data_IF_429505530281
#
_entry.id   IF_429505530281
#
_cell.length_a   1.000
_cell.length_b   1.000
_cell.length_c   1.000
_cell.angle_alpha   90.00
_cell.angle_beta   90.00
_cell.angle_gamma   90.00
#
_symmetry.space_group_name_H-M   'P 1'
#
loop_
_entity.id
_entity.type
_entity.pdbx_description
1 polymer ?
#
# COMPACT_ATOMS: atom_id res chain seq x y z
N UNK A 1 20.04 -13.18 -2.43
CA UNK A 1 19.57 -12.38 -1.23
C UNK A 1 20.83 -12.93 0.19
N UNK A 2 20.67 -13.79 0.20
CA UNK A 2 22.12 -14.31 1.27
C UNK A 2 23.50 -13.85 1.02
N UNK A 3 24.09 -13.24 0.03
CA UNK A 3 25.20 -13.18 -0.38
C UNK A 3 25.20 -11.16 -0.47
N UNK A 4 23.92 -10.93 -0.54
CA UNK A 4 23.82 -9.30 -0.18
C UNK A 4 23.96 -9.22 1.59
N UNK A 5 23.56 -9.74 2.32
CA UNK A 5 23.24 -10.02 3.67
C UNK A 5 25.12 -10.03 4.06
N UNK A 6 25.38 -11.29 3.29
CA UNK A 6 26.54 -11.46 4.02
C UNK A 6 27.91 -9.98 3.82
N UNK A 7 27.73 -9.90 2.57
CA UNK A 7 28.35 -8.98 1.75
C UNK A 7 28.32 -7.78 2.79
N UNK A 8 27.09 -7.32 2.95
CA UNK A 8 26.55 -6.21 4.08
C UNK A 8 27.44 -5.90 5.45
N UNK A 9 26.88 -7.45 6.04
CA UNK A 9 27.44 -7.64 7.67
C UNK A 9 29.00 -8.21 7.49
N UNK A 10 29.82 -8.63 6.06
CA UNK A 10 31.04 -8.96 6.61
C UNK A 10 32.13 -7.55 5.90
N UNK A 11 31.26 -6.50 5.47
CA UNK A 11 31.84 -5.06 4.74
C UNK A 11 33.26 -4.58 5.50
N UNK A 12 32.99 -4.85 6.82
CA UNK A 12 33.58 -4.06 8.12
C UNK A 12 34.88 -5.20 8.27
N UNK A 13 34.92 -6.25 7.54
CA UNK A 13 36.09 -7.53 8.14
C UNK A 13 37.07 -6.92 6.67
N UNK A 14 36.76 -6.81 5.53
CA UNK A 14 37.48 -6.40 3.93
C UNK A 14 38.32 -5.57 4.45
N UNK A 15 39.66 -6.24 3.99
CA UNK A 15 40.54 -4.74 4.08
C UNK A 15 40.87 -4.23 2.47
N UNK A 16 40.81 -4.41 1.76
CA UNK A 16 40.84 -3.83 0.70
C UNK A 16 39.28 -3.04 -0.51
N UNK A 17 39.00 -2.33 0.41
CA UNK A 17 37.74 -1.50 0.12
C UNK A 17 37.64 -1.27 -1.21
N UNK A 18 38.55 -0.89 -2.14
CA UNK A 18 38.52 -0.28 -3.32
C UNK A 18 38.35 -1.05 -4.29
N UNK A 19 38.29 -2.71 -4.21
CA UNK A 19 38.27 -3.85 -4.52
C UNK A 19 36.43 -4.00 -5.03
N UNK A 20 35.93 -3.59 -3.52
CA UNK A 20 34.31 -3.71 -3.25
C UNK A 20 34.01 -2.93 -4.41
N UNK A 21 34.53 -1.75 -4.42
CA UNK A 21 34.23 -0.66 -5.71
C UNK A 21 33.96 -1.40 -7.53
N UNK A 22 34.17 -1.78 -7.53
CA UNK A 22 34.17 -2.74 -8.87
C UNK A 22 32.97 -4.00 -8.91
N UNK A 23 32.99 -4.38 -7.46
CA UNK A 23 31.38 -4.50 -7.43
C UNK A 23 30.01 -3.77 -7.04
N UNK A 24 30.48 -2.68 -7.16
CA UNK A 24 28.80 -1.88 -7.05
C UNK A 24 28.67 -1.95 -8.30
N UNK A 25 29.02 -2.11 -9.35
CA UNK A 25 28.48 -2.24 -10.70
C UNK A 25 27.58 -3.37 -10.92
N UNK A 26 27.56 -4.47 -10.03
CA UNK A 26 27.56 -5.87 -10.36
C UNK A 26 25.91 -5.18 -9.70
N UNK A 27 26.25 -4.53 -7.91
CA UNK A 27 24.76 -4.20 -7.36
C UNK A 27 24.15 -3.62 -8.22
N UNK A 28 24.59 -2.55 -9.10
CA UNK A 28 23.47 -1.53 -9.80
C UNK A 28 23.01 -2.20 -10.99
N UNK A 29 23.72 -3.31 -11.32
CA UNK A 29 23.30 -4.13 -12.02
C UNK A 29 22.37 -5.28 -12.20
N UNK A 30 22.07 -5.77 -10.66
CA UNK A 30 21.27 -5.81 -9.96
C UNK A 30 19.74 -5.18 -9.80
N UNK A 31 20.16 -4.27 -9.32
CA UNK A 31 19.00 -3.14 -9.07
C UNK A 31 18.59 -2.51 -10.59
N UNK A 32 19.26 -2.40 -11.13
CA UNK A 32 18.73 -2.83 -13.01
C UNK A 32 17.72 -3.41 -13.50
N UNK A 33 17.79 -4.63 -12.84
CA UNK A 33 16.92 -6.05 -13.09
C UNK A 33 15.40 -5.49 -12.58
N UNK A 34 14.26 -5.23 -13.81
CA UNK A 34 13.27 -4.81 -13.60
C UNK A 34 12.32 -5.39 -12.60
N UNK A 35 13.08 -6.59 -12.12
CA UNK A 35 12.50 -7.66 -11.15
C UNK A 35 12.41 -6.64 -9.90
N UNK A 36 13.74 -6.60 -9.27
CA UNK A 36 14.00 -5.91 -7.74
C UNK A 36 13.72 -5.20 -7.58
N UNK A 37 13.29 -4.16 -8.25
CA UNK A 37 12.72 -2.75 -7.83
C UNK A 37 11.57 -2.96 -7.11
N UNK A 38 10.68 -3.90 -7.02
CA UNK A 38 9.01 -3.35 -6.54
C UNK A 38 9.32 -3.99 -4.77
N UNK A 39 10.64 -4.59 -4.26
CA UNK A 39 10.95 -4.94 -2.65
C UNK A 39 11.33 -3.67 -1.55
N UNK A 40 9.75 -3.52 -1.04
CA UNK A 40 10.12 -2.51 -0.04
C UNK A 40 11.27 -1.63 0.66
N UNK A 41 12.02 -2.86 1.04
CA UNK A 41 13.20 -2.79 1.86
C UNK A 41 14.10 -2.61 0.68
N UNK A 42 14.33 -2.74 -0.61
CA UNK A 42 15.70 -2.12 -1.62
C UNK A 42 14.84 -1.07 -1.84
N UNK A 43 13.94 -0.47 -1.93
CA UNK A 43 12.94 1.08 -2.10
C UNK A 43 13.49 1.85 -1.49
N UNK A 44 13.44 1.49 0.47
CA UNK A 44 13.62 1.49 1.21
C UNK A 44 15.10 2.32 1.59
N UNK A 45 15.80 1.59 0.90
CA UNK A 45 17.41 1.59 1.01
C UNK A 45 17.90 2.22 0.17
N UNK A 46 17.32 2.31 -0.88
CA UNK A 46 17.70 3.30 -2.60
C UNK A 46 17.26 4.79 -1.77
N UNK A 47 15.95 5.03 -1.19
CA UNK A 47 15.49 6.47 -0.76
C UNK A 47 16.34 6.94 0.06
N UNK A 48 16.93 5.87 1.37
CA UNK A 48 18.09 6.19 2.23
C UNK A 48 19.06 6.87 1.97
N UNK A 49 19.55 5.87 0.17
CA UNK A 49 20.75 6.41 -0.08
C UNK A 49 20.75 7.57 -1.25
N UNK A 50 19.84 7.56 -1.78
CA UNK A 50 19.39 9.33 -2.45
C UNK A 50 18.84 10.32 -1.46
N UNK A 51 18.68 10.41 -0.51
CA UNK A 51 18.91 11.78 0.38
C UNK A 51 19.71 12.03 1.29
N UNK A 52 20.94 10.73 1.57
CA UNK A 52 22.30 10.95 2.49
C UNK A 52 23.00 11.05 1.38
N UNK A 53 23.28 10.72 -0.13
CA UNK A 53 24.34 10.30 -0.66
C UNK A 53 24.01 10.63 -1.86
N UNK A 54 23.46 12.06 -2.83
CA UNK A 54 22.59 12.19 -3.87
C UNK A 54 23.83 11.84 -5.06
N UNK A 55 25.42 11.52 -4.54
CA UNK A 55 25.96 11.45 -6.11
C UNK A 55 26.12 10.26 -6.38
N UNK A 56 25.64 9.17 -5.28
CA UNK A 56 25.62 7.56 -5.65
C UNK A 56 24.58 6.90 -6.39
N UNK A 57 23.56 7.67 -6.50
CA UNK A 57 22.15 6.64 -7.13
C UNK A 57 21.69 7.49 -8.40
N UNK A 58 21.59 7.05 -8.97
CA UNK A 58 21.44 8.29 -10.89
C UNK A 58 20.23 7.27 -11.32
N UNK A 59 19.44 6.40 -10.19
CA UNK A 59 18.20 5.66 -10.86
C UNK A 59 17.14 6.52 -11.12
N UNK A 60 16.65 6.89 -12.67
CA UNK A 60 14.86 7.13 -12.51
C UNK A 60 13.58 6.66 -11.54
N UNK A 61 13.60 6.50 -10.30
CA UNK A 61 12.40 5.78 -9.97
C UNK A 61 11.01 6.82 -10.59
N UNK A 62 9.95 5.39 -10.91
CA UNK A 62 9.10 5.88 -12.03
C UNK A 62 8.29 7.08 -11.49
N UNK A 63 7.84 7.77 -12.33
CA UNK A 63 7.15 9.02 -11.87
C UNK A 63 5.48 9.18 -11.59
N UNK A 64 5.51 8.96 -10.15
CA UNK A 64 4.83 9.69 -9.74
C UNK A 64 5.12 10.70 -8.74
N UNK A 65 6.36 10.91 -8.07
CA UNK A 65 6.60 11.92 -7.59
C UNK A 65 6.52 13.06 -7.91
N UNK A 66 5.32 14.29 -7.64
CA UNK A 66 5.49 15.24 -7.85
C UNK A 66 6.55 17.13 -6.89
N UNK A 67 6.95 17.20 -7.26
CA UNK A 67 8.02 18.06 -6.73
C UNK A 67 8.03 18.32 -6.12
N UNK A 68 8.95 18.03 -4.31
CA UNK A 68 8.73 18.02 -3.14
C UNK A 68 9.81 19.76 -2.87
N UNK A 69 9.19 21.24 -2.79
CA UNK A 69 10.10 21.86 -2.16
C UNK A 69 9.82 22.17 -0.69
N UNK A 70 11.49 22.25 -0.49
CA UNK A 70 11.64 22.43 1.10
C UNK A 70 10.88 23.60 1.92
N UNK A 71 10.37 22.53 2.81
CA UNK A 71 10.54 23.37 3.98
C UNK A 71 10.36 22.48 5.30
N UNK A 72 11.85 22.23 5.93
CA UNK A 72 11.61 21.31 7.51
C UNK A 72 11.17 22.13 8.22
N UNK A 73 10.52 22.20 9.02
CA UNK A 73 9.89 22.84 9.82
C UNK A 73 8.97 21.62 10.91
N UNK A 74 9.84 21.16 11.17
CA UNK A 74 9.22 20.29 13.22
C UNK A 74 8.88 21.71 13.31
N UNK A 75 8.00 21.52 13.94
CA UNK A 75 7.21 22.59 15.36
C UNK A 75 8.01 22.25 16.30
N UNK A 76 8.85 23.10 17.27
CA UNK A 76 9.19 22.69 18.45
C UNK A 76 8.09 23.08 19.40
N UNK A 77 7.32 21.90 19.88
CA UNK A 77 6.49 22.36 21.30
C UNK A 77 6.97 22.74 22.38
N UNK A 78 7.03 24.20 22.72
CA UNK A 78 7.44 24.84 23.54
C UNK A 78 6.86 24.40 24.86
N UNK A 79 8.25 23.56 25.59
CA UNK A 79 7.70 23.37 26.89
C UNK A 79 9.07 23.03 27.44
N UNK A 80 9.52 24.10 28.01
CA UNK A 80 11.01 23.59 28.96
C UNK A 80 12.11 24.67 28.15
N UNK A 81 11.97 25.07 27.61
CA UNK A 81 13.13 26.64 27.29
C UNK A 81 13.10 27.42 27.85
N UNK A 82 12.96 27.03 29.37
CA UNK A 82 14.00 28.51 30.50
C UNK A 82 14.30 27.18 32.18
N UNK A 83 15.90 27.87 31.46
CA UNK A 83 16.84 27.31 32.96
C UNK A 83 17.90 26.82 32.92
N UNK A 84 19.38 26.82 32.17
CA UNK A 84 20.36 26.52 32.27
C UNK A 84 21.35 28.02 32.66
N UNK A 85 21.44 28.51 33.91
CA UNK A 85 22.34 28.66 34.52
C UNK A 85 22.41 28.56 36.11
N UNK A 86 23.02 27.90 36.74
CA UNK A 86 23.78 28.00 37.98
C UNK A 86 24.16 26.55 38.11
N UNK A 87 26.08 26.97 38.98
CA UNK A 87 26.19 25.36 39.07
C UNK A 87 25.64 25.22 40.33
N UNK A 88 26.06 23.69 40.79
CA UNK A 88 26.45 22.95 42.17
C UNK A 88 26.08 21.95 42.44
N UNK A 89 26.74 20.97 42.74
CA UNK A 89 26.35 19.73 43.65
C UNK A 89 25.89 18.59 43.08
N UNK A 90 25.62 17.52 42.67
CA UNK A 90 26.22 16.04 42.42
C UNK A 90 25.38 15.73 43.64
N UNK A 91 23.94 15.07 43.69
CA UNK A 91 23.32 14.34 44.64
C UNK A 91 23.19 13.28 43.51
N UNK A 92 23.42 12.00 43.92
CA UNK A 92 23.34 10.40 43.17
C UNK A 92 22.23 9.52 44.33
N UNK A 93 21.96 8.43 43.31
CA UNK A 93 20.76 7.64 43.15
C UNK A 93 19.44 8.25 42.87
N UNK A 94 18.55 8.02 41.89
CA UNK A 94 18.15 6.65 41.89
C UNK A 94 18.62 5.76 40.43
N UNK A 95 19.65 4.94 40.60
CA UNK A 95 20.14 3.68 39.45
C UNK A 95 19.13 2.63 39.24
N UNK A 96 18.06 2.67 38.63
CA UNK A 96 17.28 1.59 37.73
C UNK A 96 17.73 1.53 36.64
N UNK A 97 18.63 0.10 35.96
CA UNK A 97 19.30 -0.20 34.76
C UNK A 97 18.81 0.87 33.40
N UNK A 98 19.63 1.64 32.91
CA UNK A 98 19.63 2.05 31.29
C UNK A 98 19.87 0.81 30.78
N UNK A 99 19.24 0.76 30.36
CA UNK A 99 18.90 -0.34 29.04
C UNK A 99 18.78 1.47 27.90
N UNK A 100 20.04 1.90 27.65
CA UNK A 100 19.88 2.85 27.14
C UNK A 100 19.47 3.08 26.15
N UNK A 101 18.29 3.77 25.85
CA UNK A 101 17.44 3.95 24.49
C UNK A 101 17.76 5.17 24.32
N UNK A 102 18.10 5.60 22.88
CA UNK A 102 17.65 6.79 22.15
C UNK A 102 16.57 7.24 21.47
N UNK A 103 15.62 8.25 21.98
CA UNK A 103 14.94 8.77 21.24
C UNK A 103 14.78 9.40 20.10
N UNK A 104 14.01 9.20 19.17
CA UNK A 104 13.80 9.31 18.18
C UNK A 104 14.23 10.77 17.73
N UNK A 105 13.60 11.93 18.72
CA UNK A 105 13.50 13.32 18.31
C UNK A 105 15.25 13.80 18.86
N UNK A 106 16.20 12.99 19.51
CA UNK A 106 17.49 13.47 19.36
C UNK A 106 18.16 13.43 18.02
N UNK A 107 17.74 12.40 17.15
CA UNK A 107 18.46 12.13 15.46
C UNK A 107 18.82 13.18 14.93
N UNK A 108 19.83 13.52 14.83
CA UNK A 108 19.99 14.75 13.56
C UNK A 108 21.08 14.54 12.39
N UNK A 109 21.58 13.54 12.36
CA UNK A 109 22.55 13.77 11.72
C UNK A 109 22.34 11.59 11.51
N UNK A 110 22.79 11.56 9.70
CA UNK A 110 22.89 10.03 9.24
C UNK A 110 23.87 9.09 10.82
N UNK A 111 25.17 9.53 10.47
CA UNK A 111 25.86 8.26 11.55
C UNK A 111 25.38 8.25 12.84
N UNK A 112 24.47 9.09 13.41
CA UNK A 112 24.19 8.78 14.78
C UNK A 112 22.65 8.00 14.84
N UNK A 113 22.02 7.80 13.57
CA UNK A 113 20.92 6.84 13.00
C UNK A 113 21.76 5.38 13.08
N UNK A 114 22.85 5.14 12.25
CA UNK A 114 23.33 4.10 12.03
C UNK A 114 24.05 3.28 13.69
N UNK A 115 24.97 4.73 14.50
CA UNK A 115 24.95 4.19 15.17
C UNK A 115 24.41 3.38 16.89
N UNK A 116 22.74 4.35 16.53
CA UNK A 116 22.00 3.52 18.00
C UNK A 116 20.67 3.44 16.98
N UNK A 117 20.98 2.27 16.23
CA UNK A 117 19.52 1.99 15.47
C UNK A 117 19.14 0.60 16.13
N UNK A 118 19.99 0.75 17.29
CA UNK A 118 19.64 -1.24 18.02
C UNK A 118 18.80 -0.66 19.54
N UNK A 119 19.23 0.61 19.21
CA UNK A 119 18.73 1.74 20.46
C UNK A 119 17.48 2.30 20.36
N UNK A 120 17.52 2.74 19.33
CA UNK A 120 16.22 3.76 18.55
C UNK A 120 14.80 3.64 19.38
N UNK A 121 14.31 4.54 20.23
CA UNK A 121 12.47 4.22 20.94
C UNK A 121 12.02 5.26 19.79
N UNK A 122 10.70 4.45 19.54
CA UNK A 122 9.53 5.82 18.80
C UNK A 122 9.41 6.48 19.42
N UNK A 123 8.86 7.55 19.41
CA UNK A 123 8.26 8.66 19.76
C UNK A 123 6.79 7.91 20.59
N UNK A 124 6.51 8.99 21.56
CA UNK A 124 5.27 8.65 22.46
C UNK A 124 3.91 8.93 21.66
N UNK A 125 4.21 10.38 21.03
CA UNK A 125 3.33 10.32 20.22
C UNK A 125 3.17 10.04 18.83
N UNK A 126 2.44 8.55 18.34
CA UNK A 126 2.75 7.98 17.48
C UNK A 126 2.62 8.51 15.87
N UNK A 127 1.26 9.76 16.00
CA UNK A 127 0.78 9.99 15.14
C UNK A 127 2.26 10.85 14.02
N UNK A 128 3.10 11.25 14.76
CA UNK A 128 4.53 11.37 14.01
C UNK A 128 5.33 11.21 13.50
N UNK A 129 5.11 9.19 14.18
CA UNK A 129 5.77 8.49 12.51
C UNK A 129 4.74 8.57 11.36
N UNK A 130 3.56 8.73 11.28
CA UNK A 130 2.91 8.42 9.99
C UNK A 130 3.92 9.94 8.99
N UNK A 131 4.13 10.87 10.03
CA UNK A 131 4.15 12.03 8.77
C UNK A 131 6.12 11.97 8.53
N UNK A 132 6.20 10.77 9.17
CA UNK A 132 8.10 10.98 8.49
C UNK A 132 8.25 9.48 7.76
N UNK A 133 9.21 9.84 6.94
CA UNK A 133 9.28 8.48 5.99
C UNK A 133 10.28 7.72 6.43
N UNK A 134 11.00 8.71 7.38
CA UNK A 134 12.60 7.26 8.07
C UNK A 134 12.14 6.79 9.14
N UNK A 135 10.47 7.48 10.08
CA UNK A 135 10.26 6.37 11.11
C UNK A 135 9.64 5.24 10.15
N UNK A 136 8.56 5.46 9.63
CA UNK A 136 7.69 4.16 8.73
C UNK A 136 8.80 3.30 7.86
N UNK A 137 9.91 3.83 7.72
CA UNK A 137 11.00 3.33 7.33
C UNK A 137 11.88 2.32 8.35
N UNK A 138 11.82 3.42 9.69
CA UNK A 138 12.52 2.02 10.40
C UNK A 138 11.46 1.40 11.32
N UNK A 139 9.91 1.23 11.53
CA UNK A 139 9.13 0.49 11.70
C UNK A 139 8.94 -0.78 10.91
N UNK A 140 8.91 -0.57 9.37
CA UNK A 140 8.98 -1.85 8.56
C UNK A 140 10.28 -3.18 8.92
N UNK A 141 11.25 -2.01 9.31
CA UNK A 141 12.93 -2.71 9.47
C UNK A 141 12.35 -3.49 11.07
N UNK A 142 11.82 -2.81 11.68
CA UNK A 142 11.79 -3.20 13.33
C UNK A 142 10.78 -4.45 13.71
N UNK A 143 11.35 -5.79 14.45
CA UNK A 143 10.51 -6.75 14.47
C UNK A 143 9.74 -6.95 15.71
N UNK A 144 9.49 -5.46 16.62
CA UNK A 144 9.11 -5.44 17.85
C UNK A 144 7.47 -4.82 17.43
N UNK A 145 6.64 -5.88 17.51
CA UNK A 145 5.27 -5.74 17.66
C UNK A 145 4.52 -4.79 18.39
N UNK A 146 5.46 -4.21 19.59
CA UNK A 146 4.75 -3.65 20.03
C UNK A 146 4.91 -2.04 19.75
N UNK A 147 5.77 -2.00 18.89
CA UNK A 147 5.54 -0.90 18.03
C UNK A 147 4.19 -0.41 17.02
N UNK A 148 3.84 -1.64 16.54
CA UNK A 148 2.86 -1.48 15.28
C UNK A 148 1.13 -1.68 16.15
N UNK A 149 1.48 -1.94 17.33
CA UNK A 149 0.13 -2.53 18.11
C UNK A 149 -0.27 -0.73 18.83
N UNK A 150 1.39 -0.17 19.09
CA UNK A 150 0.80 1.33 19.83
C UNK A 150 0.28 2.17 18.71
N UNK A 151 1.00 1.79 17.32
CA UNK A 151 0.46 2.71 16.39
C UNK A 151 -0.58 2.56 15.86
N UNK A 152 -1.84 1.50 15.71
CA UNK A 152 -2.57 0.62 15.61
C UNK A 152 -3.79 1.17 16.71
N UNK A 153 -3.28 1.55 17.49
CA UNK A 153 -4.26 1.64 18.89
C UNK A 153 -4.26 3.22 19.09
N UNK A 154 -3.65 3.71 18.59
CA UNK A 154 -3.60 5.48 18.60
C UNK A 154 -4.40 5.77 17.38
N UNK A 155 -4.13 4.82 15.92
CA UNK A 155 -4.79 5.56 15.05
C UNK A 155 -5.99 5.46 14.89
N UNK A 156 -6.46 4.09 15.88
CA UNK A 156 -8.19 3.42 16.01
C UNK A 156 -8.86 4.47 16.94
N UNK A 157 -8.11 5.33 17.99
CA UNK A 157 -8.63 6.12 19.01
C UNK A 157 -8.79 7.40 17.88
N UNK A 158 -8.00 7.71 17.65
CA UNK A 158 -8.00 9.02 16.51
C UNK A 158 -8.94 9.01 15.61
N UNK A 159 -9.33 7.89 14.66
CA UNK A 159 -10.01 7.74 14.23
C UNK A 159 -11.46 7.50 14.57
N UNK A 160 -11.69 7.01 15.42
CA UNK A 160 -13.04 7.25 16.16
C UNK A 160 -13.48 8.17 16.79
N UNK A 161 -12.63 9.22 17.74
CA UNK A 161 -12.73 10.09 18.02
C UNK A 161 -13.25 11.52 17.23
N UNK A 162 -12.02 11.58 15.76
CA UNK A 162 -12.32 12.67 14.63
C UNK A 162 -13.85 12.18 14.12
N UNK A 163 -13.89 10.81 13.97
CA UNK A 163 -15.34 10.59 12.95
C UNK A 163 -16.47 10.72 13.74
N UNK A 164 -16.68 10.79 14.97
CA UNK A 164 -18.37 11.13 15.33
C UNK A 164 -18.14 12.69 15.44
N UNK A 165 -17.38 13.71 15.29
CA UNK A 165 -17.63 14.61 14.47
C UNK A 165 -18.21 15.08 12.88
N UNK A 166 -18.03 14.40 11.92
CA UNK A 166 -18.83 14.20 10.56
C UNK A 166 -20.37 14.46 10.79
N UNK A 167 -20.39 14.60 11.50
CA UNK A 167 -22.08 14.28 12.07
C UNK A 167 -22.66 16.11 12.38
N UNK A 168 -21.42 17.22 13.06
CA UNK A 168 -21.66 17.89 13.42
C UNK A 168 -20.97 19.23 12.23
N UNK A 169 -21.94 20.01 11.79
CA UNK A 169 -21.44 21.02 10.70
C UNK A 169 -20.45 21.77 11.59
N UNK A 170 -19.11 21.80 11.18
CA UNK A 170 -18.35 22.19 11.42
C UNK A 170 -17.39 22.09 10.34
N UNK A 171 -17.27 22.89 9.52
CA UNK A 171 -16.18 22.68 8.35
C UNK A 171 -14.47 22.44 8.58
N UNK A 172 -14.23 23.45 9.79
CA UNK A 172 -12.65 23.32 9.98
C UNK A 172 -12.44 21.86 10.30
N UNK A 173 -13.07 21.31 11.27
CA UNK A 173 -12.94 19.59 11.25
C UNK A 173 -12.63 18.79 10.51
N UNK A 174 -13.69 18.96 9.55
CA UNK A 174 -14.06 18.21 8.67
C UNK A 174 -12.29 18.25 7.78
N UNK A 175 -12.02 18.97 7.21
CA UNK A 175 -10.91 19.78 7.27
C UNK A 175 -9.46 18.73 7.34
N UNK A 176 -9.66 19.54 8.64
CA UNK A 176 -8.42 18.64 9.57
C UNK A 176 -8.34 16.98 9.78
N UNK A 177 -9.94 16.81 9.85
CA UNK A 177 -10.06 15.06 9.83
C UNK A 177 -9.49 14.50 8.30
N UNK A 178 -10.05 15.62 7.54
CA UNK A 178 -9.57 14.94 5.87
C UNK A 178 -8.20 15.39 5.70
N UNK A 179 -7.13 15.95 6.03
CA UNK A 179 -5.90 16.31 6.51
C UNK A 179 -5.36 15.16 7.01
N UNK A 180 -5.46 14.43 7.72
CA UNK A 180 -5.44 13.43 8.94
C UNK A 180 -5.50 12.35 7.95
N UNK A 181 -6.70 11.59 7.25
CA UNK A 181 -6.97 10.55 6.31
C UNK A 181 -6.06 10.49 5.29
N UNK A 182 -5.75 12.04 4.59
CA UNK A 182 -4.42 12.30 3.63
C UNK A 182 -2.84 11.55 4.02
N UNK A 183 -2.98 11.66 4.81
CA UNK A 183 -1.84 11.76 5.97
C UNK A 183 -1.63 9.85 6.24
N UNK A 184 -2.25 9.43 6.57
CA UNK A 184 -2.79 8.07 6.78
C UNK A 184 -2.27 7.41 5.53
N UNK A 185 -3.34 7.69 4.51
CA UNK A 185 -3.59 7.45 2.95
C UNK A 185 -2.06 7.73 2.47
N UNK A 186 -0.81 8.54 2.97
CA UNK A 186 0.52 8.70 2.71
C UNK A 186 1.32 7.61 2.86
N UNK A 187 0.91 7.46 4.30
CA UNK A 187 1.68 6.47 4.91
C UNK A 187 1.32 5.30 4.42
N UNK A 188 0.15 4.56 3.92
CA UNK A 188 -0.51 3.04 3.33
C UNK A 188 0.15 3.04 2.22
N UNK A 189 0.51 3.91 1.24
CA UNK A 189 1.17 4.23 0.24
C UNK A 189 2.68 4.20 0.31
N UNK A 190 3.10 4.83 1.46
CA UNK A 190 4.62 4.38 1.25
C UNK A 190 5.03 3.23 1.72
N UNK A 191 4.59 2.90 2.78
CA UNK A 191 4.28 1.14 3.19
C UNK A 191 4.05 0.01 2.08
N UNK A 192 3.32 0.64 1.39
CA UNK A 192 2.43 -0.57 0.08
C UNK A 192 1.75 -1.76 1.39
N UNK A 193 1.49 -1.48 2.45
CA UNK A 193 0.28 -2.23 3.46
C UNK A 193 -0.86 -1.26 3.93
N UNK A 194 -2.10 -1.91 4.07
CA UNK A 194 -2.95 -1.01 4.56
C UNK A 194 -3.04 -1.35 5.94
N UNK A 195 -3.58 -0.46 6.91
CA UNK A 195 -3.52 -0.55 8.42
C UNK A 195 -4.73 -1.14 8.72
N UNK A 196 -4.59 -2.47 9.79
CA UNK A 196 -5.88 -2.90 10.48
C UNK A 196 -6.61 -1.77 10.73
N UNK A 197 -6.41 -0.27 11.69
CA UNK A 197 -7.33 0.54 12.28
C UNK A 197 -7.88 1.11 10.90
N UNK A 198 -7.45 1.20 9.68
CA UNK A 198 -8.27 1.65 9.31
C UNK A 198 -9.22 0.58 8.35
N UNK A 199 -8.78 -0.27 8.55
CA UNK A 199 -9.86 -1.65 8.05
C UNK A 199 -11.08 -1.80 8.85
N UNK A 200 -10.90 -1.35 10.22
CA UNK A 200 -11.89 -1.35 11.44
C UNK A 200 -12.87 -0.31 11.23
N UNK A 201 -12.55 0.56 11.13
CA UNK A 201 -12.65 1.49 11.10
C UNK A 201 -13.74 2.17 9.88
N UNK A 202 -13.23 1.47 8.64
CA UNK A 202 -14.65 0.98 7.15
C UNK A 202 -15.11 0.70 7.78
N UNK A 203 -15.49 -0.83 8.54
CA UNK A 203 -16.22 -1.81 8.55
C UNK A 203 -17.21 -0.78 9.44
N UNK A 204 -17.00 -0.39 10.65
CA UNK A 204 -18.30 0.64 11.12
C UNK A 204 -18.55 1.55 10.71
N UNK A 205 -17.54 2.70 9.72
CA UNK A 205 -18.44 3.94 9.29
C UNK A 205 -18.91 3.75 8.11
N UNK A 206 -19.03 2.80 6.92
CA UNK A 206 -19.21 2.50 5.75
C UNK A 206 -20.84 2.28 5.76
N UNK A 207 -21.60 1.81 7.07
CA UNK A 207 -22.91 1.65 7.06
C UNK A 207 -23.71 2.67 7.41
N UNK A 208 -22.95 3.83 8.18
CA UNK A 208 -23.26 5.23 8.67
C UNK A 208 -23.22 6.15 7.60
N UNK A 209 -22.50 5.93 6.69
CA UNK A 209 -21.86 7.21 6.07
C UNK A 209 -22.62 7.79 4.69
N UNK A 210 -22.60 8.93 4.64
CA UNK A 210 -23.99 9.74 3.92
C UNK A 210 -23.33 9.78 2.37
N UNK A 211 -21.75 9.36 1.90
CA UNK A 211 -21.31 9.42 0.93
C UNK A 211 -20.91 10.93 0.70
N UNK A 212 -20.89 11.63 1.46
CA UNK A 212 -20.40 13.45 0.74
C UNK A 212 -19.42 13.54 1.53
N UNK A 213 -19.03 13.06 3.11
CA UNK A 213 -18.12 13.95 3.69
C UNK A 213 -16.89 12.97 3.37
N UNK A 214 -15.30 13.44 3.09
CA UNK A 214 -14.11 12.98 3.32
C UNK A 214 -14.41 11.93 2.20
N UNK A 215 -14.74 12.29 1.08
CA UNK A 215 -15.42 11.16 0.00
C UNK A 215 -14.02 10.37 -0.54
N UNK A 216 -13.45 11.24 -1.06
CA UNK A 216 -11.70 11.10 -1.74
C UNK A 216 -10.90 10.08 -0.98
N UNK A 217 -11.02 10.61 0.36
CA UNK A 217 -9.76 10.09 1.25
C UNK A 217 -10.47 8.88 1.96
N UNK A 218 -11.88 8.35 1.85
CA UNK A 218 -12.33 7.32 2.22
C UNK A 218 -12.15 6.34 1.14
N UNK A 219 -12.56 7.02 0.40
CA UNK A 219 -12.24 5.48 -1.50
C UNK A 219 -11.00 5.39 -1.35
N UNK A 220 -9.83 6.23 -1.36
CA UNK A 220 -8.73 5.71 -1.22
C UNK A 220 -8.17 4.73 0.20
N UNK A 221 -9.25 4.99 1.19
CA UNK A 221 -8.32 3.82 2.06
C UNK A 221 -8.83 2.42 1.97
N UNK A 222 -10.11 2.21 1.59
CA UNK A 222 -11.11 1.59 0.84
C UNK A 222 -10.16 0.81 -0.35
N UNK A 223 -9.15 1.52 -0.77
CA UNK A 223 -7.83 0.88 -1.89
C UNK A 223 -6.99 0.10 -1.27
N UNK A 224 -6.77 -0.02 0.15
CA UNK A 224 -5.59 -0.48 0.68
C UNK A 224 -5.86 -1.77 1.91
N UNK A 225 -7.25 -1.84 1.76
CA UNK A 225 -8.00 -2.97 2.52
C UNK A 225 -7.21 -4.58 2.34
N UNK A 226 -6.74 -4.96 3.29
CA UNK A 226 -5.84 -5.78 2.86
C UNK A 226 -6.90 -7.21 2.86
N UNK A 227 -6.60 -8.38 2.03
CA UNK A 227 -7.68 -9.35 1.69
C UNK A 227 -7.85 -10.24 2.76
N UNK A 228 -9.03 -9.60 3.43
CA UNK A 228 -9.26 -10.76 4.84
C UNK A 228 -10.13 -11.91 3.87
N UNK A 229 -10.88 -12.98 4.67
CA UNK A 229 -12.17 -13.37 4.41
C UNK A 229 -13.04 -13.06 4.07
N UNK A 230 -13.19 -12.62 2.60
CA UNK A 230 -14.15 -12.19 1.57
C UNK A 230 -15.76 -11.85 2.04
N UNK A 231 -16.03 -13.15 2.79
CA UNK A 231 -17.57 -13.05 3.49
C UNK A 231 -17.77 -12.29 4.59
N UNK A 232 -16.47 -11.38 4.98
CA UNK A 232 -16.35 -10.94 6.76
C UNK A 232 -16.58 -9.00 5.74
N UNK A 233 -15.55 -8.91 4.64
CA UNK A 233 -15.90 -7.93 3.57
C UNK A 233 -16.67 -7.21 3.12
N UNK A 234 -17.82 -8.67 2.35
CA UNK A 234 -19.01 -8.79 1.93
C UNK A 234 -20.07 -7.85 2.32
N UNK A 235 -20.35 -8.38 3.42
CA UNK A 235 -20.89 -7.77 4.47
C UNK A 235 -20.88 -6.22 5.24
N UNK A 236 -19.57 -6.32 5.56
CA UNK A 236 -18.95 -4.90 5.91
C UNK A 236 -18.47 -3.63 5.23
N UNK A 237 -18.68 -4.27 4.05
CA UNK A 237 -18.16 -3.09 2.89
C UNK A 237 -18.78 -3.07 1.84
N UNK A 238 -18.57 -4.17 1.01
CA UNK A 238 -19.63 -4.57 -0.34
C UNK A 238 -21.08 -4.64 0.02
N UNK A 239 -21.60 -4.67 0.27
CA UNK A 239 -23.31 -4.47 0.86
C UNK A 239 -23.21 -2.94 1.19
N UNK A 240 -23.10 -2.42 2.08
CA UNK A 240 -22.55 -0.93 2.37
C UNK A 240 -22.56 0.39 1.02
N UNK A 241 -21.44 -0.28 0.21
CA UNK A 241 -21.27 0.66 -1.07
C UNK A 241 -21.43 0.42 -2.44
N UNK A 242 -22.19 -0.59 -2.68
CA UNK A 242 -23.47 -1.22 -3.33
C UNK A 242 -24.49 -0.13 -3.02
N UNK A 243 -24.56 -0.30 -1.53
CA UNK A 243 -26.00 0.87 -1.42
C UNK A 243 -25.92 2.29 -2.16
N UNK A 244 -24.76 2.63 -1.33
CA UNK A 244 -24.35 4.07 -1.89
C UNK A 244 -23.82 4.40 -3.43
N UNK A 245 -23.40 3.38 -4.04
CA UNK A 245 -23.14 3.09 -5.24
C UNK A 245 -24.70 3.47 -6.13
N UNK A 246 -25.65 2.70 -5.85
CA UNK A 246 -26.93 2.57 -6.61
C UNK A 246 -27.54 4.28 -6.54
N UNK A 247 -27.70 4.99 -5.46
CA UNK A 247 -28.31 5.95 -4.48
C UNK A 247 -27.43 7.17 -5.18
N UNK A 248 -26.29 7.16 -5.41
CA UNK A 248 -25.79 8.21 -5.78
C UNK A 248 -25.30 8.60 -6.95
N UNK A 249 -24.84 9.69 -7.80
CA UNK A 249 -24.66 10.48 -8.86
C UNK A 249 -23.26 9.64 -9.76
N UNK A 250 -23.92 9.79 -10.88
CA UNK A 250 -22.84 9.11 -12.17
C UNK A 250 -21.08 9.10 -11.60
N UNK A 251 -20.89 10.56 -11.29
CA UNK A 251 -19.37 10.28 -10.43
C UNK A 251 -18.99 9.81 -9.91
N UNK A 252 -19.56 9.57 -8.38
CA UNK A 252 -19.59 8.78 -7.41
C UNK A 252 -19.46 7.42 -7.94
N UNK A 253 -20.40 6.86 -8.55
CA UNK A 253 -19.86 5.73 -9.29
C UNK A 253 -18.68 5.06 -10.03
N UNK A 254 -18.42 6.09 -10.37
CA UNK A 254 -17.06 5.60 -11.54
C UNK A 254 -16.23 6.17 -10.43
N UNK A 255 -15.95 7.10 -9.39
CA UNK A 255 -15.06 6.92 -8.34
C UNK A 255 -15.14 6.03 -7.05
N UNK A 256 -16.10 5.17 -7.20
CA UNK A 256 -16.46 3.89 -6.75
C UNK A 256 -15.67 3.02 -7.62
N UNK A 257 -15.80 2.46 -8.73
CA UNK A 257 -15.21 1.73 -9.83
C UNK A 257 -12.99 2.11 -9.99
N UNK A 258 -13.01 3.37 -9.73
CA UNK A 258 -11.79 3.62 -9.54
C UNK A 258 -11.18 3.03 -8.68
N UNK A 259 -11.68 3.22 -7.18
CA UNK A 259 -11.19 2.70 -5.97
C UNK A 259 -11.26 1.25 -5.96
N UNK A 260 -12.33 0.62 -6.49
CA UNK A 260 -11.90 -0.80 -6.62
C UNK A 260 -11.13 -1.68 -7.46
N UNK A 261 -10.78 -0.67 -8.62
CA UNK A 261 -9.75 -1.00 -9.46
C UNK A 261 -8.16 -0.63 -8.58
N UNK A 262 -7.96 0.01 -7.83
CA UNK A 262 -6.80 0.25 -6.78
C UNK A 262 -6.87 -0.80 -6.10
N UNK A 263 -7.91 -1.27 -5.37
CA UNK A 263 -7.94 -2.33 -4.35
C UNK A 263 -7.59 -3.36 -5.10
N UNK A 264 -8.04 -3.95 -6.44
CA UNK A 264 -7.61 -5.22 -6.99
C UNK A 264 -5.95 -5.01 -7.74
N UNK A 265 -5.43 -3.77 -7.77
CA UNK A 265 -4.36 -3.54 -8.38
C UNK A 265 -3.45 -3.82 -7.02
N UNK A 266 -3.54 -3.35 -5.68
CA UNK A 266 -2.98 -3.46 -4.68
C UNK A 266 -2.92 -4.90 -4.09
N UNK A 267 -4.56 -5.59 -3.93
CA UNK A 267 -3.36 -7.10 -3.71
C UNK A 267 -2.96 -8.17 -4.83
N UNK A 268 -3.07 -7.90 -5.88
CA UNK A 268 -2.56 -8.20 -7.34
C UNK A 268 -1.20 -8.14 -6.79
N UNK A 269 -0.60 -6.72 -6.43
CA UNK A 269 0.83 -6.46 -6.15
C UNK A 269 1.35 -7.23 -5.06
N UNK A 270 0.61 -7.43 -4.30
CA UNK A 270 1.22 -7.90 -2.95
C UNK A 270 1.08 -9.52 -3.08
N UNK A 271 0.35 -10.03 -4.06
CA UNK A 271 1.02 -11.22 -4.43
C UNK A 271 1.95 -11.60 -5.05
N UNK A 272 2.36 -10.56 -5.72
CA UNK A 272 3.79 -10.73 -6.81
C UNK A 272 4.97 -10.87 -5.81
N UNK A 273 5.01 -9.66 -4.96
CA UNK A 273 6.07 -9.61 -3.96
C UNK A 273 5.78 -11.38 -3.37
N UNK A 274 4.79 -11.82 -2.65
CA UNK A 274 4.93 -12.71 -1.82
C UNK A 274 5.38 -14.01 -2.79
N UNK A 275 5.05 -13.79 -4.34
CA UNK A 275 5.72 -15.24 -4.75
C UNK A 275 7.37 -14.89 -5.11
N UNK A 276 7.80 -13.77 -4.97
CA UNK A 276 8.88 -13.55 -5.25
C UNK A 276 10.19 -13.64 -3.31
N UNK A 277 9.49 -14.10 -2.53
CA UNK A 277 10.14 -14.03 -1.51
C UNK A 277 10.40 -15.28 -1.15
N UNK A 278 9.58 -16.20 -1.41
CA UNK A 278 9.14 -17.25 -1.01
C UNK A 278 9.98 -18.46 -1.48
N UNK A 279 10.93 -17.65 -2.07
CA UNK A 279 13.01 -18.35 -1.91
C UNK A 279 13.27 -18.10 -0.67
N UNK A 280 13.04 -17.35 0.41
CA UNK A 280 13.92 -17.54 1.41
C UNK A 280 12.61 -18.07 2.63
N UNK A 281 12.14 -18.74 3.03
CA UNK A 281 12.13 -19.37 4.17
C UNK A 281 11.18 -18.62 5.57
N UNK A 282 9.83 -19.22 5.60
CA UNK A 282 9.02 -19.17 7.01
C UNK A 282 8.77 -17.68 7.83
N UNK A 283 8.33 -16.85 7.05
CA UNK A 283 7.26 -16.13 7.58
C UNK A 283 5.92 -15.89 6.57
N UNK A 284 5.10 -16.98 7.16
CA UNK A 284 3.79 -17.35 6.58
C UNK A 284 3.41 -17.37 7.88
N UNK A 285 2.93 -15.91 8.49
CA UNK A 285 1.85 -15.47 9.69
C UNK A 285 0.74 -14.54 8.30
N UNK A 286 -0.17 -15.93 7.78
CA UNK A 286 -1.50 -15.99 7.74
C UNK A 286 -1.76 -17.02 6.60
N UNK A 287 -2.39 -17.54 6.74
CA UNK A 287 -3.08 -18.88 5.95
C UNK A 287 -3.88 -18.65 5.02
N UNK A 288 -3.43 -17.80 4.07
CA UNK A 288 -4.18 -17.39 2.89
C UNK A 288 -3.61 -17.95 1.94
N UNK A 289 -4.09 -19.56 2.00
CA UNK A 289 -3.38 -20.14 0.91
C UNK A 289 -3.84 -20.25 -0.67
N UNK A 290 -2.62 -19.57 -1.87
CA UNK A 290 -2.65 -19.21 -3.05
C UNK A 290 -4.82 -19.50 -3.40
N UNK A 291 -5.52 -20.63 -2.86
CA UNK A 291 -6.92 -20.87 -3.07
C UNK A 291 -7.99 -19.70 -2.12
N UNK A 292 -7.24 -19.52 -1.57
CA UNK A 292 -8.10 -18.42 -0.53
C UNK A 292 -7.98 -17.01 -1.74
N UNK A 293 -6.77 -16.19 -1.64
CA UNK A 293 -6.83 -15.17 -2.47
C UNK A 293 -7.07 -15.06 -4.11
N UNK A 294 -7.19 -16.65 -4.50
CA UNK A 294 -7.94 -16.88 -6.02
C UNK A 294 -9.54 -16.45 -5.48
N UNK A 295 -10.11 -16.81 -4.78
CA UNK A 295 -10.90 -17.07 -4.36
C UNK A 295 -11.70 -15.36 -4.41
N UNK A 296 -10.90 -14.84 -3.33
CA UNK A 296 -11.31 -13.35 -2.54
C UNK A 296 -11.03 -12.24 -3.98
N UNK A 297 -10.35 -12.69 -5.06
CA UNK A 297 -10.14 -11.42 -6.21
C UNK A 297 -11.25 -12.26 -6.92
N UNK A 298 -11.53 -13.35 -7.08
CA UNK A 298 -12.99 -13.83 -8.08
C UNK A 298 -13.89 -13.43 -7.88
N UNK A 299 -14.16 -13.04 -6.02
CA UNK A 299 -15.61 -12.45 -5.46
C UNK A 299 -15.73 -10.93 -5.56
N UNK A 300 -14.46 -10.52 -5.52
CA UNK A 300 -14.64 -9.17 -5.76
C UNK A 300 -14.93 -9.01 -7.19
N UNK A 301 -14.23 -9.60 -8.29
CA UNK A 301 -14.76 -9.05 -9.68
C UNK A 301 -15.92 -9.51 -10.23
N UNK A 302 -16.72 -10.68 -9.41
CA UNK A 302 -17.87 -11.33 -9.86
C UNK A 302 -19.24 -9.72 -8.79
N UNK A 303 -18.73 -9.38 -7.84
CA UNK A 303 -19.25 -7.76 -7.11
C UNK A 303 -19.64 -7.31 -7.92
N UNK A 304 -18.03 -6.46 -8.30
CA UNK A 304 -17.78 -5.44 -9.81
C UNK A 304 -18.74 -5.56 -10.69
N UNK A 305 -18.76 -6.71 -11.07
CA UNK A 305 -19.11 -7.10 -12.34
C UNK A 305 -20.78 -6.80 -12.22
N UNK A 306 -21.44 -7.60 -11.20
CA UNK A 306 -22.79 -7.04 -10.65
C UNK A 306 -22.97 -5.62 -10.55
N UNK A 307 -22.66 -4.78 -9.95
CA UNK A 307 -22.89 -3.60 -9.26
C UNK A 307 -22.70 -2.84 -11.39
N UNK A 308 -21.57 -3.31 -12.08
CA UNK A 308 -21.67 -2.42 -13.01
C UNK A 308 -22.63 -3.10 -13.73
N UNK A 309 -23.04 -4.02 -14.22
CA UNK A 309 -24.08 -4.42 -14.73
C UNK A 309 -25.41 -4.00 -14.87
N UNK A 310 -25.69 -3.51 -13.14
CA UNK A 310 -27.36 -2.94 -12.88
C UNK A 310 -26.89 -1.31 -12.94
N UNK A 311 -25.36 -0.93 -12.87
CA UNK A 311 -25.15 0.32 -12.88
C UNK A 311 -25.34 1.41 -14.17
N UNK A 312 -24.75 0.41 -15.60
CA UNK A 312 -25.19 0.27 -16.87
C UNK A 312 -26.53 0.95 -17.19
N UNK A 313 -27.66 -0.34 -16.68
CA UNK A 313 -29.17 -0.62 -16.84
C UNK A 313 -29.58 0.61 -16.32
N UNK A 314 -29.45 1.10 -15.36
CA UNK A 314 -29.94 2.35 -14.22
C UNK A 314 -29.23 3.68 -15.54
N UNK A 315 -28.34 3.80 -15.49
CA UNK A 315 -27.76 4.65 -16.54
C UNK A 315 -28.01 4.32 -18.06
N UNK A 316 -28.62 3.71 -18.07
CA UNK A 316 -29.00 4.28 -19.64
C UNK A 316 -27.64 4.00 -20.73
N UNK A 317 -26.64 2.80 -20.38
CA UNK A 317 -25.53 2.24 -21.02
C UNK A 317 -24.75 3.81 -21.66
N UNK A 318 -24.29 5.03 -20.15
CA UNK A 318 -23.52 5.84 -20.09
C UNK A 318 -22.60 5.73 -20.70
N UNK A 319 -21.70 6.22 -21.60
CA UNK A 319 -20.22 5.87 -22.00
C UNK A 319 -19.39 6.25 -21.07
N UNK A 320 -19.33 6.78 -20.50
CA UNK A 320 -18.16 7.87 -19.22
C UNK A 320 -18.21 6.62 -18.15
N UNK A 321 -19.36 6.07 -17.43
CA UNK A 321 -19.22 5.02 -17.16
C UNK A 321 -19.06 3.67 -17.33
N UNK A 322 -19.21 3.31 -18.59
CA UNK A 322 -19.06 2.36 -19.40
C UNK A 322 -17.20 2.15 -19.31
N UNK A 323 -16.32 3.58 -19.64
CA UNK A 323 -15.36 3.53 -20.08
C UNK A 323 -14.53 2.87 -18.28
N UNK A 324 -14.99 3.19 -17.48
CA UNK A 324 -14.60 3.18 -15.88
C UNK A 324 -14.72 1.44 -15.45
N UNK A 325 -15.78 1.17 -16.17
CA UNK A 325 -15.97 -0.50 -15.92
C UNK A 325 -15.42 -1.39 -16.68
N UNK A 326 -14.95 -0.67 -17.91
CA UNK A 326 -13.84 -1.81 -19.12
C UNK A 326 -12.50 -1.03 -18.77
N UNK A 327 -11.90 -0.24 -17.73
CA UNK A 327 -10.67 0.32 -17.34
C UNK A 327 -10.47 -0.67 -16.21
N UNK A 328 -11.80 -1.01 -15.47
CA UNK A 328 -11.70 -2.06 -14.39
C UNK A 328 -11.06 -3.64 -14.63
N UNK A 329 -11.64 -3.79 -16.31
CA UNK A 329 -11.36 -5.49 -16.88
C UNK A 329 -10.52 -5.58 -17.60
N UNK A 330 -9.82 -4.37 -17.88
CA UNK A 330 -8.22 -4.15 -18.52
C UNK A 330 -7.35 -4.78 -17.43
N UNK A 331 -7.60 -4.37 -16.29
CA UNK A 331 -6.85 -5.00 -15.31
C UNK A 331 -6.95 -5.95 -14.70
N UNK A 332 -8.27 -7.02 -14.94
CA UNK A 332 -8.76 -8.46 -14.95
C UNK A 332 -7.73 -8.51 -15.84
N UNK A 333 -7.59 -8.22 -17.00
CA UNK A 333 -7.19 -9.20 -18.28
C UNK A 333 -5.57 -9.72 -17.67
N UNK A 334 -5.35 -9.05 -17.32
CA UNK A 334 -3.61 -9.06 -16.83
C UNK A 334 -3.24 -9.81 -16.00
N UNK A 335 -4.16 -10.25 -15.12
CA UNK A 335 -4.53 -11.71 -13.74
C UNK A 335 -3.22 -12.58 -14.31
N UNK A 336 -3.60 -13.29 -15.25
CA UNK A 336 -3.07 -14.70 -15.26
C UNK A 336 -1.22 -14.42 -16.09
N UNK A 337 -1.34 -13.48 -16.63
CA UNK A 337 0.40 -13.74 -17.64
C UNK A 337 1.18 -12.54 -16.44
N UNK A 338 0.73 -11.51 -16.43
CA UNK A 338 1.07 -10.10 -15.08
C UNK A 338 1.58 -10.79 -13.90
N UNK A 339 0.45 -11.22 -13.26
CA UNK A 339 0.37 -11.55 -11.86
C UNK A 339 0.61 -13.06 -11.58
N UNK A 340 0.63 -14.09 -12.70
CA UNK A 340 0.98 -15.58 -12.43
C UNK A 340 -0.51 -16.02 -11.82
N UNK A 341 -1.18 -15.57 -11.55
CA UNK A 341 -2.69 -16.17 -10.95
C UNK A 341 -3.68 -16.80 -11.78
N UNK A 342 -3.77 -18.48 -11.32
CA UNK A 342 -4.44 -18.49 -12.06
C UNK A 342 -5.85 -18.84 -12.37
N UNK A 343 -6.77 -17.60 -12.92
CA UNK A 343 -7.56 -16.74 -13.13
C UNK A 343 -8.10 -16.27 -14.18
N UNK A 344 -8.83 -16.33 -15.00
CA UNK A 344 -9.29 -15.86 -16.24
C UNK A 344 -11.08 -15.66 -15.97
N UNK A 345 -10.92 -14.58 -16.30
CA UNK A 345 -12.69 -13.79 -16.06
C UNK A 345 -12.83 -12.72 -16.52
N UNK A 346 -13.94 -12.83 -17.49
CA UNK A 346 -14.65 -11.84 -18.35
C UNK A 346 -15.57 -11.26 -18.54
N UNK A 347 -15.48 -9.66 -18.32
CA UNK A 347 -16.74 -9.14 -18.38
C UNK A 347 -17.86 -9.39 -18.55
N UNK A 348 -19.13 -9.42 -17.44
CA UNK A 348 -19.86 -10.41 -17.57
C UNK A 348 -21.24 -9.52 -18.99
N UNK A 349 -21.89 -10.54 -19.21
CA UNK A 349 -22.52 -10.08 -20.43
C UNK A 349 -23.40 -9.07 -20.59
N UNK A 350 -23.78 -8.47 -19.47
CA UNK A 350 -24.74 -6.92 -19.52
C UNK A 350 -23.59 -5.87 -19.32
N UNK A 351 -22.23 -6.20 -19.69
CA UNK A 351 -21.44 -5.01 -19.32
C UNK A 351 -20.73 -5.49 -20.93
N UNK A 352 -20.21 -6.61 -21.32
CA UNK A 352 -20.10 -7.18 -22.69
C UNK A 352 -20.78 -6.47 -23.73
N UNK A 353 -22.35 -7.21 -23.91
CA UNK A 353 -22.68 -6.35 -25.35
C UNK A 353 -22.85 -5.16 -25.41
N UNK A 354 -23.25 -4.63 -23.92
CA UNK A 354 -23.26 -2.97 -23.86
C UNK A 354 -22.15 -2.33 -24.88
N UNK A 355 -20.85 -2.39 -24.32
CA UNK A 355 -19.68 -2.32 -24.95
C UNK A 355 -19.23 -2.53 -26.36
N UNK A 356 -19.50 -3.93 -27.05
CA UNK A 356 -19.73 -4.19 -28.02
C UNK A 356 -20.31 -3.16 -29.39
N UNK A 357 -21.89 -3.13 -28.71
CA UNK A 357 -22.62 -2.32 -29.31
C UNK A 357 -22.96 -0.56 -29.09
N UNK A 358 -21.47 -0.14 -28.27
CA UNK A 358 -21.21 0.93 -27.82
C UNK A 358 -21.37 1.46 -29.14
N UNK A 359 -21.51 3.25 -29.17
CA UNK A 359 -21.56 3.89 -30.52
C UNK A 359 -19.94 4.95 -30.52
N UNK A 360 -19.49 4.64 -29.09
CA UNK A 360 -18.32 5.35 -28.87
C UNK A 360 -16.89 4.52 -29.25
N UNK A 361 -16.00 4.67 -30.11
CA UNK A 361 -14.87 4.58 -30.64
C UNK A 361 -14.08 3.92 -29.56
N UNK A 362 -13.76 4.94 -28.05
CA UNK A 362 -12.76 4.20 -27.53
C UNK A 362 -13.20 3.43 -26.23
N UNK A 363 -14.72 3.22 -26.00
CA UNK A 363 -14.91 2.28 -25.35
C UNK A 363 -14.94 0.36 -26.41
N UNK A 364 -15.03 0.76 -27.52
CA UNK A 364 -15.35 -0.05 -28.77
C UNK A 364 -13.69 -0.88 -28.24
N UNK A 365 -12.92 -0.03 -28.50
CA UNK A 365 -11.14 -0.20 -28.86
C UNK A 365 -10.97 -0.87 -27.71
N UNK A 366 -11.07 -0.27 -26.36
CA UNK A 366 -11.10 -1.01 -25.05
C UNK A 366 -11.14 -2.25 -24.66
N UNK A 367 -12.80 -2.54 -24.99
CA UNK A 367 -13.44 -4.27 -25.22
C UNK A 367 -12.73 -4.85 -26.24
N UNK A 368 -11.77 -4.41 -27.61
CA UNK A 368 -11.25 -5.00 -28.14
C UNK A 368 -9.56 -5.59 -28.16
N UNK A 369 -9.65 -4.46 -26.83
CA UNK A 369 -7.98 -4.71 -26.10
C UNK A 369 -8.35 -5.99 -25.62
N UNK A 370 -9.37 -5.49 -24.56
CA UNK A 370 -9.79 -7.17 -23.61
C UNK A 370 -9.58 -7.71 -23.92
N UNK A 371 -10.53 -8.01 -25.07
CA UNK A 371 -10.69 -9.69 -25.76
C UNK A 371 -9.66 -9.93 -26.18
N UNK A 372 -8.66 -9.32 -26.64
CA UNK A 372 -7.21 -9.71 -27.46
C UNK A 372 -6.43 -10.21 -25.90
N UNK A 373 -6.21 -9.63 -24.94
CA UNK A 373 -5.72 -9.88 -23.93
C UNK A 373 -6.19 -11.35 -22.98
N UNK A 374 -7.37 -11.20 -23.07
CA UNK A 374 -8.13 -12.52 -22.70
C UNK A 374 -7.79 -13.93 -23.37
N UNK A 375 -7.66 -13.71 -25.00
CA UNK A 375 -7.88 -14.65 -25.40
C UNK A 375 -6.04 -15.02 -25.53
N UNK A 376 -4.94 -14.30 -25.75
CA UNK A 376 -3.25 -14.33 -25.44
C UNK A 376 -3.71 -15.40 -23.91
N UNK A 377 -3.69 -14.38 -22.91
CA UNK A 377 -3.94 -15.69 -21.60
C UNK A 377 -4.24 -16.70 -21.58
N UNK A 378 -5.53 -17.40 -22.61
CA UNK A 378 -6.34 -17.89 -22.34
C UNK A 378 -5.38 -19.07 -23.12
N UNK A 379 -4.67 -18.76 -24.02
CA UNK A 379 -4.08 -19.26 -24.61
C UNK A 379 -2.87 -20.01 -24.19
N UNK A 380 -2.26 -19.20 -23.30
CA UNK A 380 -1.12 -19.74 -22.14
C UNK A 380 -1.47 -20.64 -21.03
N UNK A 381 -2.63 -20.21 -20.72
CA UNK A 381 -3.20 -21.04 -19.76
C UNK A 381 -3.51 -22.83 -20.02
N UNK A 382 -4.13 -22.89 -21.37
CA UNK A 382 -4.23 -24.47 -22.25
C UNK A 382 -3.16 -25.06 -22.40
N UNK A 383 -1.64 -24.18 -22.90
CA UNK A 383 -0.24 -24.59 -22.95
C UNK A 383 0.63 -24.98 -21.56
N UNK A 384 0.24 -24.29 -20.47
CA UNK A 384 0.74 -24.64 -19.40
C UNK A 384 -0.13 -25.92 -18.70
N UNK A 385 -1.19 -26.27 -18.92
CA UNK A 385 -1.91 -27.36 -18.79
C UNK A 385 -2.05 -28.47 -19.42
N UNK A 386 -1.16 -28.17 -20.37
CA UNK A 386 -0.76 -29.62 -21.69
C UNK A 386 0.71 -29.74 -21.20
N UNK A 387 1.04 -28.83 -20.84
CA UNK A 387 2.98 -28.84 -20.22
C UNK A 387 2.75 -29.84 -18.80
N UNK A 388 1.66 -29.40 -18.19
CA UNK A 388 1.58 -29.80 -16.96
C UNK A 388 1.21 -31.47 -16.93
N UNK A 389 0.29 -32.03 -17.96
CA UNK A 389 -0.07 -33.17 -18.24
C UNK A 389 1.50 -34.03 -18.12
N UNK A 390 2.24 -34.07 -19.27
CA UNK A 390 3.19 -34.39 -20.17
C UNK A 390 3.80 -34.51 -18.99
N UNK A 391 4.11 -33.47 -18.17
CA UNK A 391 5.51 -33.80 -17.08
C UNK A 391 4.42 -34.89 -15.79
N UNK A 392 3.58 -35.15 -15.49
CA UNK A 392 3.33 -36.34 -14.60
C UNK A 392 2.91 -37.44 -15.55
N UNK A 393 3.31 -37.67 -16.88
CA UNK A 393 3.21 -38.69 -17.59
C UNK A 393 4.70 -39.38 -18.00
N UNK A 394 5.73 -39.12 -17.09
CA UNK A 394 6.83 -39.73 -17.20
C UNK A 394 7.23 -39.87 -15.47
#
# INVERSE_FOLDING_TARGET
LLFLRWLITMFDFIDHKEQVHALYGIFFSFLNDEKLGMQPHLQALLSLYKLFCPELVSITLPQKMKKWNTQLIIPASSANAQNLVVGGKMSRADSYSANEAFPVEQLRTFPQLLQNIHRLEFPSQMGSVLTNPLLLHYMNCSKDESVYLRLYYWMGQTLQEECTWCVVDNNQYEEEFRGFLETVYKAECFLQEGFPSCEEFLYRSLPLWDGVSCRSQILQLVSWIPLSTFSEMKSQLCDPLAQLFFTSSLYFKCSVLESLKELLQNWLNWHVVQLDSESDSQFSSLNTTLSGLVNGVAELINFVGRISTAALQLEKSHTFLLYFILDFYETVCDIYLKYKLPLLIMPPAGVFYPALLSMDSVNLNQLCYIMYRYRTNLIAAKENEMSKKVSVVY
#
